data_IF_760631033331
#
_entry.id   IF_760631033331
#
_cell.length_a   1.000
_cell.length_b   1.000
_cell.length_c   1.000
_cell.angle_alpha   90.00
_cell.angle_beta   90.00
_cell.angle_gamma   90.00
#
_symmetry.space_group_name_H-M   'P 1'
#
loop_
_entity.id
_entity.type
_entity.pdbx_description
1 polymer ?
#
# COMPACT_ATOMS: atom_id res chain seq x y z
N UNK A 1 40.32 -15.29 16.56
CA UNK A 1 39.22 -15.16 16.05
C UNK A 1 39.18 -14.73 14.34
N UNK A 2 38.74 -16.01 13.78
CA UNK A 2 38.51 -14.81 12.39
C UNK A 2 37.37 -14.39 11.93
N UNK A 3 37.28 -13.41 11.70
CA UNK A 3 36.60 -12.49 11.24
C UNK A 3 35.50 -12.90 11.01
N UNK A 4 34.17 -12.86 11.55
CA UNK A 4 32.96 -13.19 10.99
C UNK A 4 32.81 -12.41 9.35
N UNK A 5 32.96 -13.09 8.31
CA UNK A 5 32.99 -12.29 7.28
C UNK A 5 31.27 -11.81 7.05
N UNK A 6 31.49 -10.50 7.02
CA UNK A 6 29.73 -9.86 7.33
C UNK A 6 29.34 -10.39 5.38
N UNK A 7 28.01 -10.92 6.13
CA UNK A 7 27.27 -11.59 4.72
C UNK A 7 26.69 -10.35 3.95
N UNK A 8 26.93 -9.49 3.31
CA UNK A 8 26.58 -8.08 2.71
C UNK A 8 24.77 -8.81 2.05
N UNK A 9 24.41 -9.95 1.63
CA UNK A 9 23.21 -10.29 1.25
C UNK A 9 22.43 -10.40 2.38
N UNK A 10 22.65 -11.07 2.59
CA UNK A 10 21.98 -11.31 4.46
C UNK A 10 21.40 -9.78 4.97
N UNK A 11 22.39 -9.11 4.91
CA UNK A 11 22.62 -8.01 5.48
C UNK A 11 21.50 -6.88 4.96
N UNK A 12 21.60 -6.82 3.65
CA UNK A 12 20.85 -6.26 2.45
C UNK A 12 19.65 -7.37 2.76
N UNK A 13 19.23 -8.01 2.74
CA UNK A 13 17.90 -8.82 2.77
C UNK A 13 17.13 -8.39 3.76
N UNK A 14 18.06 -8.51 5.39
CA UNK A 14 16.83 -7.91 6.70
C UNK A 14 16.70 -6.58 6.23
N UNK A 15 17.90 -5.71 5.75
CA UNK A 15 17.22 -4.35 6.23
C UNK A 15 15.95 -4.06 4.86
N UNK A 16 16.34 -4.26 3.93
CA UNK A 16 15.35 -4.17 3.23
C UNK A 16 14.18 -4.70 3.58
N UNK A 17 14.01 -5.78 3.86
CA UNK A 17 12.57 -6.52 4.74
C UNK A 17 12.08 -5.18 6.01
N UNK A 18 12.99 -5.07 6.65
CA UNK A 18 12.41 -4.14 8.07
C UNK A 18 11.75 -2.87 6.95
N UNK A 19 12.49 -2.21 5.80
CA UNK A 19 12.16 -1.26 5.28
C UNK A 19 11.17 -1.18 5.14
N UNK A 20 11.00 -2.68 3.75
CA UNK A 20 9.28 -2.77 3.35
C UNK A 20 8.24 -2.97 4.50
N UNK A 21 8.72 -4.01 5.23
CA UNK A 21 7.56 -3.29 6.72
C UNK A 21 7.00 -2.62 7.11
N UNK A 22 8.40 -1.52 7.53
CA UNK A 22 7.54 -0.45 7.80
C UNK A 22 6.97 0.48 6.99
N UNK A 23 7.21 0.70 5.70
CA UNK A 23 6.43 1.38 4.65
C UNK A 23 5.18 0.64 5.18
N UNK A 24 4.97 -0.26 4.55
CA UNK A 24 3.50 -0.72 4.47
C UNK A 24 3.01 -0.71 5.94
N UNK A 25 3.34 -1.08 6.84
CA UNK A 25 2.60 -0.61 7.94
C UNK A 25 2.23 0.68 8.67
N UNK A 26 3.29 1.61 8.34
CA UNK A 26 2.96 3.01 8.32
C UNK A 26 2.33 3.44 7.27
N UNK A 27 1.72 3.02 6.43
CA UNK A 27 0.97 3.39 5.60
C UNK A 27 -0.27 2.74 5.38
N UNK A 28 -0.89 1.71 6.02
CA UNK A 28 -1.43 0.67 7.07
C UNK A 28 -2.84 1.48 7.69
N UNK A 29 -1.48 2.11 8.45
CA UNK A 29 -1.85 3.07 9.65
C UNK A 29 -2.58 4.28 9.19
N UNK A 30 -1.54 4.74 8.10
CA UNK A 30 -2.46 6.29 7.74
C UNK A 30 -3.36 6.29 7.03
N UNK A 31 -3.76 4.91 6.80
CA UNK A 31 -5.53 5.10 5.91
C UNK A 31 -6.60 4.03 6.72
N UNK A 32 -5.78 3.68 8.12
CA UNK A 32 -6.43 3.81 8.91
C UNK A 32 -6.85 4.81 9.94
N UNK A 33 -6.25 5.75 10.07
CA UNK A 33 -6.73 6.91 10.62
C UNK A 33 -7.69 8.00 9.47
N UNK A 34 -6.97 8.15 8.15
CA UNK A 34 -7.55 8.78 7.29
C UNK A 34 -7.76 8.10 5.97
N UNK A 35 -8.69 7.42 5.65
CA UNK A 35 -8.68 6.14 4.42
C UNK A 35 -9.45 7.59 3.12
N UNK A 36 -9.99 8.90 3.37
CA UNK A 36 -10.42 9.31 2.22
C UNK A 36 -9.28 10.19 1.67
N UNK A 37 -8.34 11.09 2.78
CA UNK A 37 -7.68 11.86 2.00
C UNK A 37 -6.00 11.64 1.95
N UNK A 38 -5.69 10.53 2.36
CA UNK A 38 -4.32 9.82 2.66
C UNK A 38 -4.12 9.06 1.31
N UNK A 39 -2.93 9.64 0.25
CA UNK A 39 -2.54 9.11 -0.51
C UNK A 39 -1.70 7.97 -0.52
N UNK A 40 -2.09 6.94 -1.65
CA UNK A 40 -1.22 5.62 -1.38
C UNK A 40 0.02 5.37 -2.21
N UNK A 41 0.98 5.07 -1.52
CA UNK A 41 2.47 5.25 -2.02
C UNK A 41 2.90 3.53 -2.54
N UNK A 42 2.26 2.49 -1.47
CA UNK A 42 2.59 1.15 -1.86
C UNK A 42 1.57 0.71 -2.98
N UNK A 43 2.60 0.59 -3.87
CA UNK A 43 2.07 -0.93 -5.28
C UNK A 43 1.35 -1.64 -4.89
N UNK A 44 1.09 -2.05 -3.10
CA UNK A 44 -0.04 -3.29 -2.50
C UNK A 44 -1.07 -3.31 -2.26
N UNK A 45 -1.41 -1.72 -1.48
CA UNK A 45 -2.53 -1.60 -0.89
C UNK A 45 -3.28 -0.76 -2.34
N UNK A 46 -4.69 -1.30 -2.27
CA UNK A 46 -5.38 -0.44 -3.34
C UNK A 46 -7.03 0.28 -2.88
N UNK A 47 -7.11 1.58 -2.81
CA UNK A 47 -8.59 1.82 -2.29
C UNK A 47 -9.58 2.10 -3.00
N UNK A 48 -10.61 1.71 -3.01
CA UNK A 48 -11.68 1.62 -3.51
C UNK A 48 -12.66 2.83 -3.46
N UNK A 49 -13.24 3.72 -3.38
CA UNK A 49 -14.04 4.81 -2.96
C UNK A 49 -15.46 4.77 -4.11
N UNK A 50 -16.55 4.74 -2.74
CA UNK A 50 -17.97 4.28 -3.24
C UNK A 50 -18.30 5.41 -2.61
N UNK A 51 -19.44 6.61 -3.26
CA UNK A 51 -20.08 7.44 -2.89
C UNK A 51 -21.39 7.69 -3.26
N UNK A 52 -21.84 7.26 -1.64
CA UNK A 52 -23.71 7.11 -2.62
C UNK A 52 -24.21 8.08 -1.81
N UNK A 53 -25.54 9.08 -3.06
CA UNK A 53 -26.34 10.05 -2.47
C UNK A 53 -27.11 9.37 -1.29
N UNK A 54 -27.46 9.13 -0.24
CA UNK A 54 -28.79 9.04 0.36
C UNK A 54 -29.78 10.03 -0.66
N UNK A 55 -30.61 9.99 -0.93
CA UNK A 55 -31.81 11.02 -1.69
C UNK A 55 -32.90 10.44 -0.64
N UNK A 56 -33.56 11.27 0.05
CA UNK A 56 -34.31 11.13 1.01
C UNK A 56 -35.61 10.68 0.12
N UNK A 57 -36.59 10.35 1.06
CA UNK A 57 -37.68 9.85 0.52
C UNK A 57 -38.53 10.63 -0.47
N UNK A 58 -38.89 9.88 -1.72
CA UNK A 58 -39.35 10.53 -3.15
C UNK A 58 -40.59 11.18 -2.59
N UNK A 59 -40.84 12.47 -2.73
CA UNK A 59 -42.04 13.15 -2.59
C UNK A 59 -42.15 14.04 -3.46
N UNK A 60 -43.04 13.41 -4.52
CA UNK A 60 -43.57 14.36 -5.72
C UNK A 60 -44.26 15.82 -5.48
N UNK A 61 -43.22 16.98 -5.78
CA UNK A 61 -44.33 18.04 -6.15
C UNK A 61 -42.88 18.95 -6.89
N UNK A 62 -43.74 19.74 -8.01
CA UNK A 62 -42.31 20.25 -9.05
C UNK A 62 -42.60 22.01 -8.28
N UNK A 63 -41.39 22.67 -7.47
CA UNK A 63 -41.85 23.72 -6.89
C UNK A 63 -39.56 24.32 -7.24
N UNK A 64 -40.17 25.47 -7.59
CA UNK A 64 -38.98 26.13 -7.90
C UNK A 64 -37.52 25.78 -7.65
N UNK A 65 -36.54 26.23 -8.47
CA UNK A 65 -35.49 25.92 -8.11
C UNK A 65 -34.93 27.34 -7.61
N UNK A 66 -34.35 27.34 -6.80
CA UNK A 66 -33.39 28.30 -5.89
C UNK A 66 -32.77 27.03 -4.87
N UNK A 67 -31.50 27.35 -5.18
CA UNK A 67 -30.43 26.07 -4.43
C UNK A 67 -29.36 27.51 -4.06
N UNK A 68 -29.84 28.16 -3.18
CA UNK A 68 -28.60 28.26 -1.67
C UNK A 68 -29.41 27.70 -0.60
N UNK A 69 -29.43 26.37 -0.72
CA UNK A 69 -29.95 25.44 0.45
C UNK A 69 -29.08 24.42 0.49
N UNK A 70 -27.85 24.06 1.33
CA UNK A 70 -27.43 23.39 2.28
C UNK A 70 -26.75 22.16 1.36
N UNK A 71 -24.83 22.59 1.51
CA UNK A 71 -24.16 21.65 1.22
C UNK A 71 -24.35 20.26 2.07
N UNK A 72 -25.14 19.50 2.61
CA UNK A 72 -25.48 18.47 3.64
C UNK A 72 -26.40 17.41 3.40
N UNK A 73 -26.01 17.19 1.70
CA UNK A 73 -26.23 15.68 1.35
C UNK A 73 -25.29 15.17 2.07
N UNK A 74 -25.47 14.09 3.02
CA UNK A 74 -25.07 12.85 3.88
C UNK A 74 -24.33 12.20 2.89
N UNK A 75 -23.00 12.75 2.60
CA UNK A 75 -22.61 11.62 1.86
C UNK A 75 -21.56 10.63 2.32
N UNK A 76 -22.51 9.27 1.86
CA UNK A 76 -21.54 8.34 3.02
C UNK A 76 -20.59 7.81 1.98
N UNK A 77 -19.27 8.06 2.33
CA UNK A 77 -18.19 7.21 1.43
C UNK A 77 -17.76 6.24 2.27
N UNK A 78 -18.30 4.80 1.32
CA UNK A 78 -17.83 3.76 1.21
C UNK A 78 -16.40 3.36 0.59
N UNK A 79 -15.56 3.48 1.97
CA UNK A 79 -13.95 3.13 1.59
C UNK A 79 -13.80 1.23 1.73
N UNK A 80 -13.24 0.76 0.96
CA UNK A 80 -13.10 -0.50 0.60
C UNK A 80 -11.00 -0.70 0.29
N UNK A 81 -10.65 -1.04 1.44
CA UNK A 81 -8.80 -1.29 1.39
C UNK A 81 -8.00 -2.64 0.86
N UNK A 82 -8.22 -3.05 -0.14
CA UNK A 82 -7.52 -4.32 -0.26
C UNK A 82 -5.99 -4.27 -0.68
N UNK A 83 -5.51 -5.35 0.27
CA UNK A 83 -4.16 -5.40 0.30
C UNK A 83 -3.49 -6.39 -0.79
N UNK A 84 -3.12 -6.37 -1.72
CA UNK A 84 -2.05 -7.72 -2.57
C UNK A 84 -0.99 -8.26 -2.05
N UNK A 85 -1.09 -9.04 -1.22
CA UNK A 85 0.03 -9.77 -0.77
C UNK A 85 0.67 -10.89 -1.31
N UNK A 86 0.50 -11.40 -2.65
CA UNK A 86 0.89 -11.93 -3.65
C UNK A 86 2.14 -10.47 -4.18
N UNK A 87 1.46 -9.36 -4.37
CA UNK A 87 2.38 -8.36 -5.26
C UNK A 87 3.54 -8.31 -3.93
N UNK A 88 3.34 -7.77 -2.66
CA UNK A 88 4.00 -7.58 -1.62
C UNK A 88 5.12 -8.76 -1.51
N UNK A 89 4.74 -10.17 -1.79
CA UNK A 89 5.84 -11.13 -1.64
C UNK A 89 7.10 -11.13 -2.93
N UNK A 90 6.15 -10.67 -4.21
CA UNK A 90 7.25 -10.37 -5.13
C UNK A 90 8.38 -9.42 -5.14
N UNK A 91 8.01 -8.10 -4.47
CA UNK A 91 8.80 -6.91 -4.38
C UNK A 91 9.92 -7.25 -3.33
N UNK A 92 8.94 -8.11 -2.24
CA UNK A 92 10.03 -8.10 -1.24
C UNK A 92 10.78 -9.33 -1.35
N UNK A 93 10.74 -10.17 -2.06
CA UNK A 93 11.41 -11.72 -2.50
C UNK A 93 12.67 -11.30 -3.88
N UNK A 94 11.84 -10.19 -4.66
CA UNK A 94 12.62 -10.39 -5.78
C UNK A 94 13.97 -9.45 -5.80
N UNK A 95 14.16 -8.57 -5.03
CA UNK A 95 15.59 -7.70 -4.47
C UNK A 95 16.19 -8.92 -4.31
N UNK A 96 15.70 -9.39 -3.20
CA UNK A 96 16.78 -10.49 -1.99
C UNK A 96 17.10 -11.57 -2.92
N UNK A 97 16.58 -11.93 -4.05
CA UNK A 97 16.80 -13.40 -4.32
C UNK A 97 17.63 -12.87 -6.08
N UNK A 98 17.92 -11.53 -6.38
CA UNK A 98 18.67 -10.91 -7.21
C UNK A 98 20.00 -10.89 -6.63
N UNK A 99 19.85 -10.38 -5.64
CA UNK A 99 21.19 -10.25 -4.89
C UNK A 99 21.98 -11.42 -4.37
N UNK A 100 21.05 -12.25 -3.32
CA UNK A 100 21.80 -13.85 -3.07
C UNK A 100 21.73 -14.32 -4.33
N UNK A 101 21.42 -14.38 -5.41
CA UNK A 101 21.67 -15.26 -7.07
C UNK A 101 22.93 -14.46 -7.69
N UNK A 102 22.74 -12.98 -7.75
CA UNK A 102 24.05 -12.38 -8.01
C UNK A 102 25.93 -12.74 -7.20
N UNK A 103 25.28 -12.90 -5.63
CA UNK A 103 26.19 -13.22 -4.83
C UNK A 103 26.68 -14.68 -5.14
N UNK A 104 26.10 -15.67 -5.76
CA UNK A 104 26.18 -17.18 -5.90
C UNK A 104 26.56 -17.10 -7.23
N UNK A 105 26.22 -16.50 -7.76
CA UNK A 105 26.49 -16.78 -9.41
C UNK A 105 28.25 -16.14 -9.81
N UNK A 106 28.40 -14.48 -8.99
CA UNK A 106 29.86 -14.27 -8.85
C UNK A 106 31.09 -14.80 -8.45
N UNK A 107 30.55 -16.10 -7.00
CA UNK A 107 31.06 -16.45 -6.17
C UNK A 107 31.54 -18.29 -7.25
N UNK A 108 30.73 -18.82 -8.45
CA UNK A 108 30.92 -19.54 -9.72
C UNK A 108 31.94 -19.05 -10.04
N UNK A 109 31.88 -17.99 -10.69
CA UNK A 109 32.40 -17.43 -11.66
C UNK A 109 34.02 -17.44 -11.24
N UNK A 110 33.94 -17.04 -9.94
CA UNK A 110 35.39 -16.73 -9.77
C UNK A 110 36.32 -18.28 -9.39
N UNK A 111 35.66 -19.14 -8.74
CA UNK A 111 36.24 -20.20 -8.74
C UNK A 111 36.74 -21.44 -10.08
N UNK A 112 36.11 -21.37 -11.29
CA UNK A 112 36.40 -21.81 -12.40
C UNK A 112 37.00 -20.92 -12.83
#
# INVERSE_FOLDING_TARGET
MKPALYNRATHFSIVWGVTLAVLTLLEWHSLDRDPVRHEIISPFIERTLSVSLENGPAADEPALIEPDASQDAVLRYEVDIRFNGPLFLACFFGPVLVFQGIGLLWNHYRRD
#
